data_IF_151195475486
#
_entry.id   IF_151195475486
#
_cell.length_a   1.000
_cell.length_b   1.000
_cell.length_c   1.000
_cell.angle_alpha   90.00
_cell.angle_beta   90.00
_cell.angle_gamma   90.00
#
_symmetry.space_group_name_H-M   'P 1'
#
loop_
_entity.id
_entity.type
_entity.pdbx_description
1 polymer ?
#
# COMPACT_ATOMS: atom_id res chain seq x y z
N UNK A 1 -21.99 0.48 7.74
CA UNK A 1 -21.74 -0.23 9.32
C UNK A 1 -20.35 0.85 9.68
N UNK A 2 -20.45 2.01 10.33
CA UNK A 2 -19.00 2.23 10.57
C UNK A 2 -18.45 1.36 11.35
N UNK A 3 -16.99 1.65 12.08
CA UNK A 3 -16.50 0.83 12.85
C UNK A 3 -16.52 1.03 14.18
N UNK A 4 -17.17 2.71 14.53
CA UNK A 4 -17.23 3.05 15.76
C UNK A 4 -18.86 2.37 16.10
N UNK A 5 -19.43 2.06 14.93
CA UNK A 5 -21.03 1.62 15.55
C UNK A 5 -21.05 -0.07 15.90
N UNK A 6 -19.94 -0.59 15.31
CA UNK A 6 -19.67 -2.36 15.22
C UNK A 6 -18.97 -2.11 17.26
N UNK A 7 -18.00 -1.57 16.84
CA UNK A 7 -17.73 -1.32 18.52
C UNK A 7 -18.85 -0.96 19.78
N UNK A 8 -19.34 -0.11 19.59
CA UNK A 8 -20.79 -0.26 20.30
C UNK A 8 -22.01 -1.04 21.04
N UNK A 9 -22.10 -1.93 19.33
CA UNK A 9 -22.90 -3.26 19.58
C UNK A 9 -22.17 -4.16 20.44
N UNK A 10 -21.16 -4.50 20.07
CA UNK A 10 -20.04 -5.63 20.66
C UNK A 10 -19.73 -4.89 22.47
N UNK A 11 -20.21 -3.58 22.54
CA UNK A 11 -19.57 -3.50 23.89
C UNK A 11 -20.95 -3.80 24.73
N UNK A 12 -21.75 -3.09 24.18
CA UNK A 12 -23.50 -3.33 24.80
C UNK A 12 -23.29 -4.87 24.29
N UNK A 13 -23.36 -5.61 23.63
CA UNK A 13 -23.80 -7.28 23.86
C UNK A 13 -23.02 -7.86 25.04
N UNK A 14 -21.67 -7.60 25.37
CA UNK A 14 -21.01 -7.89 26.33
C UNK A 14 -21.47 -7.36 27.51
N UNK A 15 -21.56 -6.11 27.33
CA UNK A 15 -22.00 -5.40 28.92
C UNK A 15 -23.21 -6.18 29.16
N UNK A 16 -24.37 -6.46 28.63
CA UNK A 16 -25.67 -7.13 28.75
C UNK A 16 -25.60 -8.31 28.81
N UNK A 17 -24.35 -9.20 28.15
CA UNK A 17 -24.02 -10.62 28.14
C UNK A 17 -23.52 -10.74 30.07
N UNK A 18 -22.27 -10.01 30.47
CA UNK A 18 -21.94 -10.09 32.06
C UNK A 18 -23.21 -9.70 32.73
N UNK A 19 -23.74 -8.91 32.34
CA UNK A 19 -25.19 -8.64 33.14
C UNK A 19 -25.91 -10.09 33.72
N UNK A 20 -26.29 -10.40 32.75
CA UNK A 20 -27.20 -11.70 32.33
C UNK A 20 -26.46 -12.76 33.13
N UNK A 21 -25.54 -13.24 33.27
CA UNK A 21 -24.53 -14.39 33.47
C UNK A 21 -24.65 -13.91 34.87
N UNK A 22 -24.37 -12.55 35.48
CA UNK A 22 -24.06 -12.51 36.59
C UNK A 22 -24.93 -12.61 37.81
N UNK A 23 -26.22 -12.22 36.83
CA UNK A 23 -27.60 -12.06 37.60
C UNK A 23 -28.34 -13.41 37.68
N UNK A 24 -28.53 -14.24 36.72
CA UNK A 24 -28.40 -15.75 36.73
C UNK A 24 -27.61 -16.53 37.92
N UNK A 25 -26.16 -16.17 38.42
CA UNK A 25 -25.90 -16.81 39.36
C UNK A 25 -26.33 -15.90 40.79
N UNK A 26 -26.84 -14.80 41.09
CA UNK A 26 -27.49 -14.51 41.95
C UNK A 26 -26.84 -13.44 42.33
N UNK A 27 -25.73 -13.01 41.63
CA UNK A 27 -25.28 -11.38 42.06
C UNK A 27 -26.39 -10.85 42.63
N UNK A 28 -26.07 -9.95 43.46
CA UNK A 28 -27.26 -8.70 43.45
C UNK A 28 -27.10 -7.64 42.17
N UNK A 29 -28.36 -6.95 41.95
CA UNK A 29 -28.83 -6.20 40.95
C UNK A 29 -27.59 -5.67 40.41
N UNK A 30 -27.48 -4.12 41.71
CA UNK A 30 -26.23 -3.32 41.55
C UNK A 30 -25.18 -4.07 41.45
N UNK A 31 -24.35 -4.89 41.76
CA UNK A 31 -23.20 -5.65 41.76
C UNK A 31 -23.17 -6.14 40.17
N UNK A 32 -23.94 -6.94 39.67
CA UNK A 32 -24.15 -7.44 38.49
C UNK A 32 -24.22 -6.39 37.41
N UNK A 33 -24.92 -4.72 37.79
CA UNK A 33 -25.14 -4.23 36.66
C UNK A 33 -23.93 -3.39 36.80
N UNK A 34 -23.10 -3.28 37.56
CA UNK A 34 -21.63 -2.42 37.84
C UNK A 34 -20.68 -3.37 37.03
N UNK A 35 -20.50 -4.38 37.58
CA UNK A 35 -19.66 -5.34 36.49
C UNK A 35 -20.16 -5.42 34.99
N UNK A 36 -21.16 -5.13 34.48
CA UNK A 36 -21.54 -5.38 33.33
C UNK A 36 -21.45 -4.41 32.21
N UNK A 37 -21.53 -3.23 32.99
CA UNK A 37 -21.07 -2.03 32.77
C UNK A 37 -19.37 -1.77 32.65
N UNK A 38 -18.78 -2.63 33.53
CA UNK A 38 -17.13 -2.18 33.30
C UNK A 38 -16.80 -3.50 32.54
N UNK A 39 -17.25 -4.59 31.77
CA UNK A 39 -17.22 -5.56 31.01
C UNK A 39 -17.42 -4.91 29.49
N UNK A 40 -18.78 -4.08 29.49
CA UNK A 40 -18.73 -3.35 28.26
C UNK A 40 -17.68 -2.04 28.37
N UNK A 41 -16.90 -1.26 28.99
CA UNK A 41 -15.86 -0.19 28.75
C UNK A 41 -14.40 -0.89 28.15
N UNK A 42 -14.52 -1.38 29.17
CA UNK A 42 -13.30 -3.31 28.88
C UNK A 42 -13.40 -3.40 27.67
N UNK A 43 -14.31 -4.19 26.70
CA UNK A 43 -15.01 -4.41 25.84
C UNK A 43 -14.68 -3.19 24.70
N UNK A 44 -15.45 -1.71 24.90
CA UNK A 44 -14.90 -0.80 24.13
C UNK A 44 -13.40 -0.26 23.64
N UNK A 45 -12.59 -0.35 24.90
CA UNK A 45 -11.41 -0.07 25.21
C UNK A 45 -10.15 -0.79 24.52
N UNK A 46 -10.81 -1.89 24.37
CA UNK A 46 -9.82 -3.39 24.21
C UNK A 46 -9.98 -2.94 22.33
N UNK A 47 -11.62 -3.26 21.95
CA UNK A 47 -11.99 -2.99 20.46
C UNK A 47 -10.95 -1.79 19.75
N UNK A 48 -11.15 -0.56 20.76
CA UNK A 48 -10.86 0.54 20.19
C UNK A 48 -9.29 0.89 20.29
N UNK A 49 -8.51 -0.25 21.04
CA UNK A 49 -6.81 -0.36 21.29
C UNK A 49 -6.77 -1.47 20.09
N UNK A 50 -7.74 -2.19 19.65
CA UNK A 50 -7.27 -3.42 19.07
C UNK A 50 -7.93 -2.77 17.46
N UNK A 51 -8.20 -2.21 17.37
CA UNK A 51 -9.02 -1.54 16.03
C UNK A 51 -8.22 -0.84 15.18
N UNK A 52 -7.53 -1.71 13.85
CA UNK A 52 -6.50 -0.45 13.25
C UNK A 52 -7.24 0.75 12.74
N UNK A 53 -6.31 1.68 13.30
CA UNK A 53 -6.77 2.79 13.53
C UNK A 53 -7.31 3.05 12.01
N UNK A 54 -8.14 4.44 10.87
CA UNK A 54 -7.97 3.94 9.74
C UNK A 54 -7.78 4.27 8.61
N UNK A 55 -6.52 5.05 9.31
CA UNK A 55 -4.96 5.21 8.94
C UNK A 55 -4.17 3.94 9.01
N UNK A 56 -3.60 3.01 9.80
CA UNK A 56 -3.29 1.83 9.53
C UNK A 56 -4.07 0.82 8.69
N UNK A 57 -5.36 1.07 8.42
CA UNK A 57 -5.76 -0.08 7.75
C UNK A 57 -5.50 0.73 6.41
N UNK A 58 -5.56 2.09 5.60
CA UNK A 58 -5.19 2.64 4.78
C UNK A 58 -3.84 2.14 4.25
N UNK A 59 -2.71 2.08 5.14
CA UNK A 59 -1.57 2.03 4.83
C UNK A 59 -1.15 0.25 4.65
N UNK A 60 -1.99 -0.44 5.31
CA UNK A 60 -2.08 -1.66 4.72
C UNK A 60 -2.49 -1.48 3.43
N UNK A 61 -3.70 -1.41 3.04
CA UNK A 61 -4.15 -1.18 1.55
C UNK A 61 -3.58 -1.08 0.42
N UNK A 62 -2.31 0.25 0.78
CA UNK A 62 -1.68 0.63 0.02
C UNK A 62 -0.08 -0.04 -0.24
N UNK A 63 0.47 -0.68 1.06
CA UNK A 63 0.96 -2.17 0.95
C UNK A 63 0.89 -3.10 0.42
N UNK A 64 -0.74 -3.60 0.25
CA UNK A 64 -0.99 -4.88 -0.73
C UNK A 64 -1.22 -4.18 -2.08
N UNK A 65 -1.44 -3.07 -1.97
CA UNK A 65 -1.54 -2.59 -3.82
C UNK A 65 0.26 -2.68 -4.55
N UNK A 66 0.79 -1.91 -3.59
CA UNK A 66 2.14 -2.46 -4.14
C UNK A 66 2.75 -3.25 -4.63
N UNK A 67 2.39 -4.68 -3.64
CA UNK A 67 2.76 -5.70 -3.86
C UNK A 67 2.15 -6.38 -4.86
N UNK A 68 0.87 -6.18 -5.17
CA UNK A 68 -0.05 -5.78 -7.03
C UNK A 68 0.56 -6.12 -7.80
N UNK A 69 0.73 -4.69 -7.74
CA UNK A 69 1.76 -3.75 -9.13
C UNK A 69 3.41 -4.44 -9.23
N UNK A 70 3.81 -4.89 -8.00
CA UNK A 70 5.51 -5.63 -8.43
C UNK A 70 4.83 -6.40 -8.53
N UNK A 71 4.18 -7.91 -8.07
CA UNK A 71 3.54 -8.67 -9.12
C UNK A 71 3.06 -8.68 -10.89
N UNK A 72 2.74 -7.28 -10.98
CA UNK A 72 2.29 -7.11 -12.06
C UNK A 72 3.67 -7.01 -13.26
N UNK A 73 4.52 -5.63 -12.25
CA UNK A 73 5.54 -5.77 -13.35
C UNK A 73 6.59 -6.55 -13.36
N UNK A 74 6.41 -7.90 -12.71
CA UNK A 74 7.42 -9.28 -12.47
C UNK A 74 6.98 -9.89 -13.99
N UNK A 75 5.67 -9.86 -13.75
CA UNK A 75 5.25 -10.59 -15.09
C UNK A 75 5.43 -9.86 -16.28
N UNK A 76 5.58 -8.55 -16.41
CA UNK A 76 5.57 -7.81 -17.69
C UNK A 76 7.06 -7.57 -17.68
N UNK A 77 7.99 -8.09 -16.94
CA UNK A 77 9.32 -7.96 -16.86
C UNK A 77 9.36 -9.43 -17.87
N UNK A 78 9.20 -10.54 -17.74
CA UNK A 78 9.56 -11.30 -18.33
C UNK A 78 9.03 -11.32 -20.12
N UNK A 79 8.44 -10.12 -20.29
CA UNK A 79 7.86 -10.31 -21.77
C UNK A 79 9.02 -9.06 -22.70
N UNK A 80 10.28 -8.62 -21.95
CA UNK A 80 10.62 -7.56 -21.98
C UNK A 80 11.85 -8.70 -22.94
N UNK A 81 11.72 -8.06 -24.28
CA UNK A 81 13.24 -8.98 -24.81
C UNK A 81 14.30 -8.74 -24.50
N UNK A 82 14.98 -7.62 -23.82
CA UNK A 82 16.40 -7.15 -23.44
C UNK A 82 16.46 -7.57 -22.14
N UNK A 83 17.52 -9.04 -22.27
CA UNK A 83 17.52 -9.33 -20.77
C UNK A 83 18.61 -8.24 -19.63
N UNK A 84 18.71 -7.20 -19.81
CA UNK A 84 19.88 -6.20 -19.18
C UNK A 84 18.49 -5.80 -18.43
N UNK A 85 17.38 -5.48 -19.24
CA UNK A 85 16.45 -4.30 -18.19
C UNK A 85 15.39 -5.40 -17.96
N UNK A 86 15.74 -6.52 -18.65
CA UNK A 86 14.44 -8.13 -17.99
C UNK A 86 15.14 -7.82 -16.58
N UNK A 87 16.46 -8.48 -16.26
CA UNK A 87 17.17 -8.43 -15.00
C UNK A 87 16.96 -6.97 -13.87
N UNK A 88 17.17 -6.14 -14.87
CA UNK A 88 17.21 -4.80 -13.69
C UNK A 88 15.87 -4.74 -13.03
N UNK A 89 15.00 -5.30 -14.28
CA UNK A 89 13.47 -5.09 -12.96
C UNK A 89 13.24 -5.87 -12.60
N UNK A 90 13.69 -7.24 -12.79
CA UNK A 90 13.54 -8.62 -11.28
C UNK A 90 14.26 -7.67 -10.38
N UNK A 91 15.42 -7.63 -10.17
CA UNK A 91 16.01 -7.02 -8.95
C UNK A 91 15.53 -6.20 -7.98
N UNK A 92 14.46 -5.04 -9.11
CA UNK A 92 13.43 -4.15 -8.44
C UNK A 92 12.15 -4.71 -7.57
N UNK A 93 11.67 -5.71 -8.35
CA UNK A 93 10.82 -6.50 -7.66
C UNK A 93 11.54 -7.22 -6.56
N UNK A 94 12.69 -7.94 -6.42
CA UNK A 94 13.26 -8.25 -5.44
C UNK A 94 13.69 -7.64 -4.16
N UNK A 95 14.06 -6.00 -4.56
CA UNK A 95 13.70 -5.48 -3.30
C UNK A 95 12.66 -4.92 -2.79
N UNK A 96 11.72 -4.62 -3.16
CA UNK A 96 10.42 -4.33 -3.04
C UNK A 96 10.15 -4.66 -1.75
N UNK A 97 9.81 -6.08 -1.29
CA UNK A 97 9.62 -6.49 0.43
C UNK A 97 10.44 -5.66 1.29
N UNK A 98 11.80 -5.14 1.33
CA UNK A 98 12.89 -4.34 1.70
C UNK A 98 12.00 -3.44 2.00
N UNK A 99 11.35 -2.64 1.13
CA UNK A 99 10.98 -1.45 0.95
C UNK A 99 9.87 -1.23 1.70
N UNK A 100 8.63 -2.17 1.65
CA UNK A 100 7.43 -2.53 2.05
C UNK A 100 7.86 -2.54 3.64
N UNK A 101 9.02 -3.13 4.35
CA UNK A 101 9.16 -3.52 5.79
C UNK A 101 9.50 -2.33 6.22
N UNK A 102 10.20 -1.10 5.62
CA UNK A 102 11.02 -0.18 5.42
C UNK A 102 9.76 0.78 5.85
N UNK A 103 8.26 0.93 4.95
CA UNK A 103 7.35 1.99 4.97
C UNK A 103 6.59 1.07 6.58
N UNK A 104 6.02 0.03 6.46
CA UNK A 104 5.76 -0.39 8.13
C UNK A 104 6.27 -0.18 9.43
N UNK A 105 7.51 -0.52 9.37
CA UNK A 105 8.46 0.11 10.31
C UNK A 105 8.69 1.70 10.68
N UNK A 106 7.93 2.45 10.18
CA UNK A 106 7.85 3.93 10.22
C UNK A 106 6.88 4.26 11.31
N UNK A 107 7.04 5.16 11.79
CA UNK A 107 5.43 5.87 12.71
C UNK A 107 4.38 6.23 11.13
N UNK A 108 3.41 5.75 11.48
CA UNK A 108 1.66 6.38 10.72
C UNK A 108 2.04 7.44 9.70
N UNK A 109 2.33 8.84 10.84
CA UNK A 109 2.70 10.21 10.25
C UNK A 109 3.31 10.04 8.76
N UNK A 110 4.55 9.36 9.22
CA UNK A 110 5.52 9.06 7.97
C UNK A 110 5.17 8.31 6.60
N UNK A 111 4.49 7.03 7.52
CA UNK A 111 4.69 5.74 6.53
C UNK A 111 3.21 5.97 5.58
N UNK A 112 2.09 6.58 6.08
CA UNK A 112 1.20 6.77 5.43
C UNK A 112 1.19 7.65 4.12
N UNK A 113 1.69 8.68 3.91
CA UNK A 113 2.19 9.40 2.80
C UNK A 113 3.27 9.03 1.65
N UNK A 114 4.05 8.19 2.24
CA UNK A 114 5.09 7.60 2.55
C UNK A 114 4.46 6.33 1.45
N UNK A 115 3.95 5.02 1.50
CA UNK A 115 2.90 4.50 0.94
C UNK A 115 1.99 4.49 -0.08
N UNK A 116 1.29 6.05 0.10
CA UNK A 116 1.16 6.57 -0.94
C UNK A 116 1.36 7.13 -2.27
N UNK A 117 2.92 7.53 -1.67
CA UNK A 117 3.61 8.12 -3.00
C UNK A 117 4.19 7.09 -3.49
N UNK A 118 4.62 6.51 -3.03
CA UNK A 118 5.12 4.84 -3.78
C UNK A 118 4.33 4.01 -4.29
N UNK A 119 3.24 4.10 -3.64
CA UNK A 119 2.07 3.17 -4.88
C UNK A 119 1.82 3.88 -5.95
N UNK A 120 1.72 5.10 -6.27
CA UNK A 120 1.39 6.08 -7.52
C UNK A 120 2.89 5.85 -8.14
N UNK A 121 4.16 5.40 -7.67
CA UNK A 121 5.30 5.45 -8.28
C UNK A 121 5.49 3.82 -8.96
N UNK A 122 5.01 3.02 -7.93
CA UNK A 122 5.31 1.69 -8.44
C UNK A 122 3.68 1.34 -9.99
N UNK A 123 2.49 1.83 -9.49
CA UNK A 123 1.57 2.14 -10.34
C UNK A 123 2.19 2.62 -11.94
N UNK A 124 2.48 3.97 -12.08
CA UNK A 124 3.24 4.17 -13.12
C UNK A 124 4.05 3.45 -13.80
N UNK A 125 4.83 3.21 -12.75
CA UNK A 125 6.04 2.24 -13.57
C UNK A 125 5.45 1.36 -14.40
N UNK A 126 4.22 0.53 -13.71
CA UNK A 126 2.99 -0.53 -14.11
C UNK A 126 2.93 -0.63 -15.61
N UNK A 127 2.36 0.89 -15.53
CA UNK A 127 1.69 1.19 -16.75
C UNK A 127 2.83 1.56 -17.86
N UNK A 128 3.39 2.54 -17.67
CA UNK A 128 5.28 2.40 -18.40
C UNK A 128 5.38 0.96 -19.14
N UNK A 129 5.74 0.11 -18.19
CA UNK A 129 5.93 -1.24 -18.62
C UNK A 129 5.24 -1.73 -19.35
N UNK A 130 3.92 -1.73 -19.28
CA UNK A 130 2.67 -2.33 -20.60
C UNK A 130 2.83 -1.39 -22.11
N UNK A 131 2.88 -0.41 -21.74
CA UNK A 131 3.25 0.70 -22.94
C UNK A 131 4.86 0.40 -23.41
N UNK A 132 5.63 -0.05 -22.59
CA UNK A 132 7.33 -0.63 -23.49
C UNK A 132 6.42 -1.80 -24.16
N UNK A 133 6.17 -2.48 -23.45
CA UNK A 133 6.12 -4.24 -23.96
C UNK A 133 5.58 -3.93 -25.44
N UNK A 134 4.56 -3.51 -25.35
CA UNK A 134 3.58 -2.80 -26.39
C UNK A 134 4.06 -2.12 -27.74
N UNK A 135 4.97 -1.12 -27.46
CA UNK A 135 6.10 -0.75 -28.10
C UNK A 135 7.45 -1.58 -28.78
N UNK A 136 8.00 -2.46 -27.92
CA UNK A 136 8.66 -3.39 -28.51
C UNK A 136 8.46 -4.01 -29.38
N UNK A 137 6.99 -4.64 -29.44
CA UNK A 137 6.54 -5.79 -30.60
C UNK A 137 6.19 -4.61 -31.62
N UNK A 138 6.40 -3.04 -31.75
CA UNK A 138 6.79 -1.91 -33.07
C UNK A 138 7.48 -1.78 -33.52
N UNK A 139 9.14 -2.46 -32.97
CA UNK A 139 10.31 -2.11 -32.96
C UNK A 139 10.66 -0.14 -33.40
N UNK A 140 10.06 0.38 -32.49
CA UNK A 140 10.28 2.12 -32.24
C UNK A 140 11.26 1.93 -31.24
N UNK A 141 12.93 2.41 -32.01
CA UNK A 141 14.20 2.13 -31.51
C UNK A 141 14.61 3.38 -30.15
N UNK A 142 13.78 4.70 -30.24
CA UNK A 142 14.11 6.22 -29.78
C UNK A 142 13.19 5.72 -28.36
N UNK A 143 12.04 5.17 -28.47
CA UNK A 143 10.76 5.05 -27.69
C UNK A 143 11.30 3.69 -26.23
N UNK A 144 12.10 2.73 -26.99
CA UNK A 144 12.66 1.65 -26.24
C UNK A 144 13.85 2.08 -25.62
N UNK A 145 15.02 3.18 -26.37
CA UNK A 145 15.59 4.32 -25.46
C UNK A 145 14.99 4.78 -24.23
N UNK A 146 13.81 5.62 -24.09
CA UNK A 146 13.24 6.58 -22.84
C UNK A 146 12.69 5.89 -22.08
N UNK A 147 12.10 4.45 -22.68
CA UNK A 147 11.40 3.26 -21.16
C UNK A 147 13.21 2.88 -20.76
N UNK A 148 13.66 2.42 -21.45
CA UNK A 148 15.39 1.82 -20.73
C UNK A 148 15.64 2.69 -19.44
N UNK A 149 15.54 4.26 -20.07
CA UNK A 149 16.59 5.34 -18.84
C UNK A 149 14.79 4.88 -17.64
N UNK A 150 13.90 5.16 -17.87
CA UNK A 150 13.08 4.94 -16.59
C UNK A 150 12.57 4.01 -15.83
N UNK A 151 13.08 2.47 -16.43
CA UNK A 151 13.45 1.13 -15.87
C UNK A 151 14.11 1.12 -15.04
N UNK A 152 15.40 1.83 -15.39
CA UNK A 152 17.08 1.78 -14.55
C UNK A 152 16.62 2.42 -13.42
N UNK A 153 15.89 3.50 -13.11
CA UNK A 153 15.43 4.92 -12.35
C UNK A 153 14.55 3.80 -11.39
N UNK A 154 13.91 3.24 -11.80
CA UNK A 154 12.53 2.44 -11.06
C UNK A 154 13.84 1.47 -10.02
N UNK A 155 14.54 0.64 -10.46
CA UNK A 155 15.87 -0.51 -10.17
C UNK A 155 16.33 0.71 -9.35
N UNK A 156 16.75 1.93 -8.96
CA UNK A 156 17.30 2.61 -8.52
C UNK A 156 17.08 3.07 -7.02
N UNK A 157 15.21 3.09 -7.46
CA UNK A 157 14.38 3.84 -6.05
C UNK A 157 14.14 2.41 -5.46
N UNK A 158 14.15 0.96 -5.71
CA UNK A 158 13.89 0.20 -5.10
C UNK A 158 14.93 -0.34 -4.71
N UNK A 159 16.18 0.08 -4.49
CA UNK A 159 17.49 -0.62 -3.80
C UNK A 159 17.66 0.09 -2.87
N UNK A 160 17.47 2.06 -2.95
CA UNK A 160 17.84 2.88 -2.19
C UNK A 160 17.02 3.64 -1.41
N UNK A 161 15.39 3.24 -1.41
CA UNK A 161 14.08 3.95 -0.51
C UNK A 161 15.03 5.27 0.46
N UNK A 162 15.38 4.73 1.59
CA UNK A 162 15.75 6.14 2.12
C UNK A 162 16.44 7.30 1.59
N UNK A 163 16.88 6.80 0.15
CA UNK A 163 17.94 8.31 -0.61
C UNK A 163 17.11 9.21 -1.49
N UNK A 164 15.83 7.83 -2.14
CA UNK A 164 14.82 8.37 -3.33
C UNK A 164 13.57 8.85 -2.51
N UNK A 165 13.13 8.60 -1.34
CA UNK A 165 11.76 8.97 -1.03
C UNK A 165 12.16 10.08 -0.13
N UNK A 166 12.93 11.24 -0.89
CA UNK A 166 12.58 12.57 -0.61
C UNK A 166 11.52 12.98 -1.38
N UNK A 167 10.86 13.92 -0.85
CA UNK A 167 9.57 14.40 -1.34
C UNK A 167 9.60 15.02 -3.13
N UNK A 168 11.19 15.69 -3.44
CA UNK A 168 11.36 16.40 -4.18
C UNK A 168 11.80 15.53 -5.18
N UNK A 169 12.32 14.35 -4.69
CA UNK A 169 12.92 13.38 -6.04
C UNK A 169 11.74 12.39 -6.29
N UNK A 170 10.63 12.06 -5.53
CA UNK A 170 9.82 11.42 -6.31
C UNK A 170 8.47 12.38 -7.30
N UNK A 171 8.31 13.47 -6.35
CA UNK A 171 7.90 14.67 -7.41
C UNK A 171 8.47 14.32 -8.78
N UNK A 172 10.04 14.95 -8.97
CA UNK A 172 10.74 15.02 -10.09
C UNK A 172 10.75 13.95 -10.93
N UNK A 173 10.26 12.90 -10.21
CA UNK A 173 10.43 11.47 -11.24
C UNK A 173 8.74 10.91 -11.64
N UNK A 174 7.76 11.31 -10.57
CA UNK A 174 6.30 11.36 -10.96
C UNK A 174 6.35 12.41 -12.73
N UNK A 175 6.88 13.34 -12.57
CA UNK A 175 6.90 14.43 -13.22
C UNK A 175 7.30 13.46 -14.89
N UNK A 176 8.55 13.35 -14.86
CA UNK A 176 9.53 12.56 -15.74
C UNK A 176 8.20 11.21 -16.26
N UNK A 177 7.77 10.37 -15.60
CA UNK A 177 6.94 9.64 -16.49
C UNK A 177 5.60 9.76 -16.62
N UNK A 178 5.11 11.05 -16.22
CA UNK A 178 3.56 11.27 -16.73
C UNK A 178 4.09 12.16 -17.90
N UNK A 179 5.16 12.92 -18.08
CA UNK A 179 5.88 13.45 -19.40
C UNK A 179 5.97 12.48 -20.41
N UNK A 180 6.54 10.84 -20.45
CA UNK A 180 6.73 10.17 -21.30
C UNK A 180 5.11 10.34 -21.40
N UNK A 181 4.21 9.74 -20.97
CA UNK A 181 2.92 8.98 -20.92
C UNK A 181 1.90 9.83 -21.74
N UNK A 182 2.42 11.22 -22.05
CA UNK A 182 1.72 12.28 -22.36
C UNK A 182 2.28 12.39 -23.72
N UNK A 183 3.21 12.04 -24.27
CA UNK A 183 3.90 11.88 -25.50
C UNK A 183 2.88 11.22 -26.25
N UNK A 184 2.47 11.08 -26.77
CA UNK A 184 1.64 10.50 -27.79
C UNK A 184 2.31 10.39 -29.10
N UNK A 185 2.54 8.91 -29.92
CA UNK A 185 4.06 9.49 -30.82
C UNK A 185 3.51 10.62 -31.72
N UNK A 186 4.54 10.98 -32.14
CA UNK A 186 4.39 11.99 -33.36
C UNK A 186 4.02 11.29 -34.20
N UNK A 187 2.38 12.05 -35.20
CA UNK A 187 2.11 11.51 -36.25
C UNK A 187 2.86 11.75 -37.24
N UNK A 188 3.49 10.47 -37.26
CA UNK A 188 4.20 10.47 -39.04
C UNK A 188 3.70 10.83 -39.85
N UNK A 189 4.35 12.49 -40.43
CA UNK A 189 3.95 13.18 -41.52
C UNK A 189 4.90 13.14 -42.91
#
# INVERSE_FOLDING_TARGET
MTPSQRSILLALATGVGGFLVLFAFGVAWLLSAGLGALLAVFALFTLNYLSPTDKQGELDDNVRRLDQFTTRIRALSLRVADDETRASLQAGCDAMPGMIEIIRSRDIRVALPLSQRSLLYVKDVAETLDDYVDIQDQADAKYLALGQQELQKFVSFARQPDRELSEQKMNEYINSLTALNLNQPPELS
#
